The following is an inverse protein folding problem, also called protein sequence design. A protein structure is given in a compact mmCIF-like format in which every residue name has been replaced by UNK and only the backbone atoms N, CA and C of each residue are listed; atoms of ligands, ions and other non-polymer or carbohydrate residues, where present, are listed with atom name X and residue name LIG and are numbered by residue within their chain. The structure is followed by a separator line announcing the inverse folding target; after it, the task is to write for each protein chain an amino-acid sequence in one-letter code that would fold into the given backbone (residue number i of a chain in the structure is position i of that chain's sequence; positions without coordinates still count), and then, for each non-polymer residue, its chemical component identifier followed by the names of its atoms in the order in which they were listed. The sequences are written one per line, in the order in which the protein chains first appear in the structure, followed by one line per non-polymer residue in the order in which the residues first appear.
data_IF_329600311153
#
_entry.id   IF_329600311153
#
_cell.length_a   1.000
_cell.length_b   1.000
_cell.length_c   1.000
_cell.angle_alpha   90.00
_cell.angle_beta   90.00
_cell.angle_gamma   90.00
#
_symmetry.space_group_name_H-M   'P 1'
#
loop_
_entity.id
_entity.type
_entity.pdbx_description
1 polymer ?
#
# COMPACT_ATOMS: atom_id res chain seq x y z
N UNK A 1 -13.87 25.44 21.34
CA UNK A 1 -13.40 24.92 20.21
C UNK A 1 -14.51 23.87 19.47
N UNK A 2 -15.97 23.88 19.20
CA UNK A 2 -17.21 22.46 19.28
C UNK A 2 -16.38 20.96 18.34
N UNK A 3 -17.27 20.17 19.04
CA UNK A 3 -16.56 18.79 18.47
C UNK A 3 -16.88 18.53 16.90
N UNK A 4 -17.60 19.02 16.59
CA UNK A 4 -18.41 19.42 15.10
C UNK A 4 -16.84 19.91 14.27
N UNK A 5 -16.27 21.59 14.83
CA UNK A 5 -15.49 21.63 13.99
C UNK A 5 -14.06 21.36 13.83
N UNK A 6 -13.90 20.19 14.95
CA UNK A 6 -12.60 19.26 15.04
C UNK A 6 -12.61 18.47 14.25
N UNK A 7 -14.13 17.68 13.91
CA UNK A 7 -14.41 16.42 13.04
C UNK A 7 -14.69 16.83 11.60
N UNK A 8 -15.09 18.18 11.01
CA UNK A 8 -15.01 18.23 10.18
C UNK A 8 -13.23 18.84 9.45
N UNK A 9 -12.27 19.13 10.16
CA UNK A 9 -10.96 19.94 9.99
C UNK A 9 -9.96 18.38 9.82
N UNK A 10 -10.42 17.50 10.78
CA UNK A 10 -9.94 15.96 10.37
C UNK A 10 -10.20 15.15 9.49
N UNK A 11 -11.77 15.14 9.12
CA UNK A 11 -12.42 14.97 7.52
C UNK A 11 -11.85 15.77 6.57
N UNK A 12 -11.39 17.23 6.30
CA UNK A 12 -11.21 17.61 5.48
C UNK A 12 -9.23 16.99 5.13
N UNK A 13 -8.94 17.18 6.39
CA UNK A 13 -7.24 16.66 6.35
C UNK A 13 -6.79 15.58 5.47
N UNK A 14 -8.12 14.10 6.44
CA UNK A 14 -7.88 13.20 5.43
C UNK A 14 -8.47 13.28 4.33
N UNK A 15 -9.58 13.76 3.83
CA UNK A 15 -9.97 13.79 2.19
C UNK A 15 -9.19 14.31 1.41
N UNK A 16 -8.01 15.50 1.74
CA UNK A 16 -6.97 16.34 0.91
C UNK A 16 -6.09 15.06 0.26
N UNK A 17 -5.89 14.18 1.43
CA UNK A 17 -4.48 13.58 1.48
C UNK A 17 -4.99 11.99 0.78
N UNK A 18 -6.42 11.38 0.48
CA UNK A 18 -7.14 10.87 -0.44
C UNK A 18 -6.95 11.33 -1.51
N UNK A 19 -7.60 12.19 -2.33
CA UNK A 19 -7.30 12.98 -3.63
C UNK A 19 -6.48 13.21 -3.77
N UNK A 20 -5.28 13.86 -3.12
CA UNK A 20 -3.75 14.09 -3.88
C UNK A 20 -3.32 12.57 -4.25
N UNK A 21 -3.37 11.24 -3.46
CA UNK A 21 -2.87 10.08 -3.92
C UNK A 21 -3.37 9.79 -5.32
N UNK A 22 -4.97 9.88 -5.56
CA UNK A 22 -5.60 10.05 -6.39
C UNK A 22 -4.97 10.47 -7.63
N UNK A 23 -5.12 11.83 -7.37
CA UNK A 23 -4.34 12.93 -8.62
C UNK A 23 -3.72 12.45 -9.34
N UNK A 24 -2.24 12.20 -8.48
CA UNK A 24 -0.71 11.55 -8.93
C UNK A 24 -0.94 10.72 -9.23
N UNK A 25 -1.82 9.40 -9.11
CA UNK A 25 -2.00 8.16 -9.85
C UNK A 25 -2.77 8.46 -11.48
N UNK A 26 -3.22 9.36 -11.42
CA UNK A 26 -4.18 9.62 -12.66
C UNK A 26 -3.15 10.46 -13.71
N UNK A 27 -2.35 11.47 -13.13
CA UNK A 27 -1.59 12.14 -13.80
C UNK A 27 -0.84 10.98 -14.20
N UNK A 28 -0.20 9.69 -13.37
CA UNK A 28 1.16 9.28 -14.02
C UNK A 28 0.28 8.30 -14.67
N UNK A 29 -0.97 7.53 -15.52
CA UNK A 29 -1.77 7.04 -16.29
C UNK A 29 -1.19 7.78 -17.07
N UNK A 30 -1.70 9.39 -17.27
CA UNK A 30 -1.57 10.07 -18.43
C UNK A 30 0.09 10.07 -19.14
N UNK A 31 1.00 9.99 -17.73
CA UNK A 31 2.48 10.22 -18.39
C UNK A 31 3.11 8.46 -18.96
N UNK A 32 2.34 7.94 -18.27
CA UNK A 32 2.85 6.52 -19.02
C UNK A 32 2.66 6.21 -20.17
N UNK A 33 0.94 6.28 -20.48
CA UNK A 33 0.57 5.99 -21.67
C UNK A 33 0.66 6.88 -22.65
N UNK A 34 1.99 8.35 -22.28
CA UNK A 34 2.26 9.34 -23.25
C UNK A 34 4.21 8.46 -23.65
N UNK A 35 4.46 7.71 -22.87
CA UNK A 35 5.63 7.46 -23.21
C UNK A 35 6.12 5.88 -23.71
N UNK A 36 5.03 5.06 -22.84
CA UNK A 36 5.46 4.15 -23.03
C UNK A 36 4.14 2.77 -23.91
N UNK A 37 4.63 2.60 -24.81
CA UNK A 37 3.67 1.14 -25.69
C UNK A 37 2.83 0.57 -24.92
N UNK A 38 1.55 0.40 -25.39
CA UNK A 38 0.56 -0.71 -24.93
C UNK A 38 0.74 -2.24 -24.71
N UNK A 39 1.42 -2.37 -25.00
CA UNK A 39 2.28 -3.85 -24.96
C UNK A 39 2.55 -3.73 -22.98
N UNK A 40 3.67 -2.84 -22.78
CA UNK A 40 4.22 -2.52 -21.14
C UNK A 40 3.38 -1.64 -20.73
N UNK A 41 2.71 -1.45 -20.89
CA UNK A 41 1.28 -0.55 -19.92
C UNK A 41 0.54 -1.83 -19.71
N UNK A 42 0.28 -2.88 -19.88
CA UNK A 42 -0.36 -4.53 -19.71
C UNK A 42 0.17 -4.87 -18.95
N UNK A 43 1.65 -4.78 -18.79
CA UNK A 43 2.22 -5.62 -17.72
C UNK A 43 2.61 -4.62 -16.57
N UNK A 44 2.34 -3.45 -16.65
CA UNK A 44 2.48 -2.37 -15.63
C UNK A 44 1.34 -2.58 -14.42
N UNK A 45 0.10 -2.85 -15.38
CA UNK A 45 -1.09 -3.01 -14.54
C UNK A 45 -1.22 -4.11 -13.45
N UNK A 46 -0.72 -5.15 -14.44
CA UNK A 46 -0.72 -6.67 -13.98
C UNK A 46 -0.07 -6.85 -12.88
N UNK A 47 0.78 -5.66 -13.03
CA UNK A 47 2.07 -5.62 -11.42
C UNK A 47 1.06 -4.92 -10.68
N UNK A 48 0.90 -3.95 -11.00
CA UNK A 48 -0.22 -2.81 -9.50
C UNK A 48 -1.14 -3.34 -9.07
N UNK A 49 -2.20 -4.27 -9.83
CA UNK A 49 -3.31 -4.98 -9.83
C UNK A 49 -2.76 -6.33 -8.49
N UNK A 50 -1.74 -7.18 -9.07
CA UNK A 50 -1.25 -7.92 -8.17
C UNK A 50 -0.90 -7.49 -6.60
N UNK A 51 0.06 -6.22 -6.73
CA UNK A 51 0.84 -5.43 -5.69
C UNK A 51 -0.70 -5.42 -4.91
N UNK A 52 -1.65 -4.54 -5.39
CA UNK A 52 -2.70 -4.42 -4.67
C UNK A 52 -3.60 -5.38 -3.98
N UNK A 53 -3.80 -6.54 -4.41
CA UNK A 53 -4.16 -7.39 -4.22
C UNK A 53 -3.37 -8.28 -2.88
N UNK A 54 -2.11 -7.93 -2.93
CA UNK A 54 -1.06 -8.73 -1.68
C UNK A 54 -0.65 -7.59 -0.46
N UNK A 55 -1.10 -6.06 -0.90
CA UNK A 55 -0.56 -5.28 -0.42
C UNK A 55 -1.33 -5.89 1.40
N UNK A 56 -2.95 -5.27 0.58
CA UNK A 56 -3.42 -5.83 2.17
C UNK A 56 -3.14 -7.38 3.30
N UNK A 57 -2.89 -8.47 2.62
CA UNK A 57 -2.18 -9.29 3.06
C UNK A 57 -0.90 -9.46 3.71
N UNK A 58 -0.07 -9.11 2.92
CA UNK A 58 1.32 -8.77 3.57
C UNK A 58 1.05 -7.87 4.42
N UNK A 59 0.72 -6.74 4.77
CA UNK A 59 0.34 -6.29 5.55
C UNK A 59 -0.55 -6.11 7.01
N UNK A 60 -1.07 -7.47 6.74
CA UNK A 60 -2.04 -7.73 7.96
C UNK A 60 -2.95 -6.54 8.20
N UNK A 61 -3.34 -5.81 7.08
CA UNK A 61 -4.11 -4.58 7.68
C UNK A 61 -3.97 -3.85 8.85
N UNK A 62 -2.49 -3.64 8.94
CA UNK A 62 -1.91 -3.37 9.80
C UNK A 62 -2.18 -1.35 9.82
N UNK A 63 -2.26 -1.40 9.02
CA UNK A 63 -2.01 0.56 8.18
C UNK A 63 -3.60 0.95 9.20
N UNK A 64 -4.80 0.26 9.14
CA UNK A 64 -6.03 0.68 9.74
C UNK A 64 -5.57 0.79 10.84
N UNK A 65 -5.27 -0.43 11.69
CA UNK A 65 -4.60 0.11 12.63
C UNK A 65 -3.86 1.00 13.19
N UNK A 66 -2.38 1.29 12.66
CA UNK A 66 -1.76 2.29 13.35
C UNK A 66 -2.55 3.26 12.59
N UNK A 67 -3.46 4.15 11.89
CA UNK A 67 -4.16 4.51 11.58
C UNK A 67 -5.39 5.02 13.05
N UNK A 68 -5.88 4.49 13.62
CA UNK A 68 -6.57 4.55 14.28
C UNK A 68 -5.88 4.73 15.97
N UNK A 69 -5.12 3.86 16.31
CA UNK A 69 -3.90 4.23 17.54
C UNK A 69 -3.35 5.21 17.13
N UNK A 70 -3.04 6.04 16.29
CA UNK A 70 -1.92 6.94 15.76
C UNK A 70 -2.67 8.11 16.06
N UNK A 71 -3.91 8.63 15.97
CA UNK A 71 -4.95 9.58 15.70
C UNK A 71 -5.61 9.83 17.49
N UNK A 72 -5.38 8.58 17.81
CA UNK A 72 -5.64 8.30 19.97
C UNK A 72 -4.93 9.09 20.30
N UNK A 73 -5.02 10.22 21.28
CA UNK A 73 -3.72 11.36 21.34
C UNK A 73 -3.30 10.67 23.33
N UNK A 74 -4.34 9.51 23.75
CA UNK A 74 -3.85 8.96 25.03
C UNK A 74 -3.31 7.56 25.34
N UNK A 75 -2.62 7.19 23.52
CA UNK A 75 -1.54 6.08 23.65
C UNK A 75 -0.44 6.35 23.47
N UNK A 76 0.41 6.01 24.01
CA UNK A 76 2.11 5.83 23.26
C UNK A 76 2.19 6.33 22.13
N UNK A 77 2.56 7.56 21.16
CA UNK A 77 2.38 7.79 19.88
C UNK A 77 3.87 6.87 19.49
N UNK A 78 4.94 6.90 20.18
CA UNK A 78 5.98 5.56 20.02
C UNK A 78 5.69 4.47 20.03
N UNK A 79 5.21 3.92 21.31
CA UNK A 79 4.73 2.42 21.16
C UNK A 79 4.05 1.75 20.11
N UNK A 80 3.03 2.58 19.14
CA UNK A 80 2.11 2.41 18.42
C UNK A 80 2.88 2.11 17.10
N UNK A 81 3.36 3.68 16.70
CA UNK A 81 4.41 3.63 15.72
C UNK A 81 5.12 2.78 15.63
N UNK A 82 6.55 2.03 16.55
CA UNK A 82 7.15 1.31 16.65
C UNK A 82 6.66 0.13 16.69
N UNK A 83 5.21 -0.48 16.89
CA UNK A 83 4.80 -1.75 16.72
C UNK A 83 4.38 -1.99 15.50
N UNK A 84 3.78 -1.03 14.48
CA UNK A 84 2.97 -0.74 13.06
C UNK A 84 4.56 -1.40 12.36
N UNK A 85 5.89 -0.25 12.81
CA UNK A 85 7.43 -0.71 11.65
C UNK A 85 7.36 -1.82 11.86
N UNK A 86 7.25 -2.59 12.84
CA UNK A 86 7.74 -3.86 13.11
C UNK A 86 6.85 -4.91 13.29
N UNK A 87 5.67 -4.82 12.70
CA UNK A 87 4.86 -5.31 11.83
C UNK A 87 4.93 -5.53 9.98
N UNK A 88 5.18 -4.29 9.87
CA UNK A 88 5.72 -4.01 8.31
C UNK A 88 6.90 -4.96 8.17
N UNK A 89 8.36 -4.73 9.13
CA UNK A 89 9.17 -5.36 8.79
C UNK A 89 9.37 -6.54 8.75
N UNK A 90 8.05 -7.70 9.65
CA UNK A 90 7.93 -8.79 9.81
C UNK A 90 7.18 -9.37 8.18
N UNK A 91 6.25 -8.88 7.84
CA UNK A 91 5.52 -8.94 6.68
C UNK A 91 6.09 -8.73 5.54
N UNK A 92 7.19 -8.13 5.23
CA UNK A 92 8.27 -7.83 4.07
C UNK A 92 9.36 -8.92 4.35
N UNK A 93 9.70 -9.29 5.82
CA UNK A 93 10.35 -10.48 5.61
C UNK A 93 9.38 -11.81 5.35
N UNK A 94 8.71 -12.04 6.06
CA UNK A 94 7.86 -13.21 5.47
C UNK A 94 7.25 -12.54 3.63
N UNK A 95 7.64 -11.73 3.67
CA UNK A 95 7.16 -11.49 1.76
C UNK A 95 8.38 -12.93 1.11
N UNK A 96 9.56 -11.84 1.53
CA UNK A 96 10.54 -12.47 1.38
C UNK A 96 11.01 -13.67 0.81
N UNK A 97 10.57 -14.50 2.44
CA UNK A 97 10.82 -15.94 2.63
C UNK A 97 9.63 -16.44 1.85
N UNK A 98 8.45 -15.73 1.35
CA UNK A 98 7.43 -16.65 0.42
C UNK A 98 8.06 -16.22 -0.80
N UNK A 99 8.63 -15.53 -1.33
CA UNK A 99 9.10 -15.41 -2.46
C UNK A 99 10.20 -16.70 -3.02
N UNK A 100 10.44 -17.03 -2.35
CA UNK A 100 11.54 -18.31 -3.33
C UNK A 100 10.70 -20.23 -2.43
N UNK A 101 9.69 -19.68 -2.29
CA UNK A 101 8.47 -20.91 -1.75
C UNK A 101 7.10 -20.72 -3.03
N UNK A 102 7.43 -19.47 -3.51
CA UNK A 102 6.50 -19.17 -4.77
C UNK A 102 7.34 -19.97 -5.95
N UNK A 103 8.43 -19.14 -5.98
CA UNK A 103 9.31 -19.73 -7.22
C UNK A 103 9.30 -20.97 -7.52
N UNK A 104 9.48 -22.07 -6.46
CA UNK A 104 9.32 -23.53 -6.38
C UNK A 104 7.92 -23.67 -6.90
N UNK A 105 6.75 -23.13 -6.21
CA UNK A 105 5.81 -23.88 -6.64
C UNK A 105 4.73 -23.30 -8.24
N UNK A 106 5.92 -22.03 -8.65
CA UNK A 106 5.10 -21.12 -10.14
C UNK A 106 6.52 -21.70 -10.68
N UNK A 107 7.58 -21.97 -10.57
CA UNK A 107 8.84 -22.20 -11.32
C UNK A 107 8.86 -23.70 -12.48
N UNK A 108 8.17 -24.63 -11.92
CA UNK A 108 6.96 -25.29 -13.02
C UNK A 108 6.35 -25.02 -14.56
N UNK A 109 6.16 -23.06 -14.36
CA UNK A 109 5.05 -23.07 -15.23
C UNK A 109 5.76 -21.78 -15.96
N UNK A 110 6.37 -21.03 -15.32
CA UNK A 110 7.13 -19.92 -15.85
C UNK A 110 8.80 -19.98 -16.34
N UNK A 111 9.01 -20.81 -17.13
CA UNK A 111 10.14 -20.31 -17.98
C UNK A 111 9.66 -18.86 -19.15
N UNK A 112 10.24 -18.33 -17.84
CA UNK A 112 10.40 -16.87 -19.03
C UNK A 112 11.82 -16.80 -19.13
N UNK A 113 12.39 -17.67 -19.98
CA UNK A 113 13.31 -17.61 -21.18
C UNK A 113 12.84 -18.48 -22.23
N UNK A 114 11.58 -17.63 -22.91
CA UNK A 114 11.64 -18.20 -24.52
C UNK A 114 11.01 -16.93 -25.24
#
# INVERSE_FOLDING_TARGET
MDRYGKLAKNTMLISIGVLTSKLIVFLMVRFYTGYLTPAEYGDADLISQTANLLFPVISLGITDGVFRYAINSSTDRNRVFSSGAFVILLGSIFLLLCLPLLNLLIGDRIDVTA
#
